data_IF_575461910487
#
_entry.id   IF_575461910487
#
_cell.length_a   1.000
_cell.length_b   1.000
_cell.length_c   1.000
_cell.angle_alpha   90.00
_cell.angle_beta   90.00
_cell.angle_gamma   90.00
#
_symmetry.space_group_name_H-M   'P 1'
#
loop_
_entity.id
_entity.type
_entity.pdbx_description
1 polymer ?
#
# COMPACT_ATOMS: atom_id res chain seq x y z
N UNK A 1 36.46 39.34 38.53
CA UNK A 1 36.08 38.13 39.87
C UNK A 1 34.57 37.74 38.45
N UNK A 2 34.64 37.23 37.54
CA UNK A 2 33.74 36.93 36.76
C UNK A 2 33.19 35.20 36.95
N UNK A 3 31.51 35.20 36.84
CA UNK A 3 31.06 34.15 37.39
C UNK A 3 31.16 33.09 36.35
N UNK A 4 31.62 31.61 36.39
CA UNK A 4 31.67 30.66 35.61
C UNK A 4 30.36 29.70 35.34
N UNK A 5 29.63 30.33 34.73
CA UNK A 5 28.05 29.44 33.74
C UNK A 5 28.28 28.18 33.76
N UNK A 6 28.21 26.97 34.69
CA UNK A 6 28.22 26.04 34.00
C UNK A 6 27.09 25.04 33.70
N UNK A 7 26.99 25.25 32.15
CA UNK A 7 26.24 24.39 31.57
C UNK A 7 26.44 23.14 31.52
N UNK A 8 25.24 22.73 32.52
CA UNK A 8 25.17 21.11 32.76
C UNK A 8 24.58 20.74 31.30
N UNK A 9 25.46 20.45 30.45
CA UNK A 9 25.58 19.37 28.74
C UNK A 9 24.46 18.44 29.66
N UNK A 10 23.72 17.85 29.08
CA UNK A 10 22.68 16.87 29.44
C UNK A 10 23.29 15.98 28.33
N UNK A 11 23.74 14.51 29.40
CA UNK A 11 24.46 13.63 28.35
C UNK A 11 23.21 12.83 27.85
N UNK A 12 23.00 12.83 26.37
CA UNK A 12 22.44 12.21 25.77
C UNK A 12 22.38 10.83 25.81
N UNK A 13 21.33 10.07 26.90
CA UNK A 13 21.25 8.41 27.11
C UNK A 13 21.76 8.32 26.14
N UNK A 14 22.96 7.12 26.10
CA UNK A 14 23.79 6.11 25.46
C UNK A 14 22.75 4.97 25.08
N UNK A 15 21.96 4.79 26.19
CA UNK A 15 20.52 3.93 24.99
C UNK A 15 19.88 4.31 23.76
N UNK A 16 20.16 5.46 23.45
CA UNK A 16 19.31 5.73 22.46
C UNK A 16 19.91 5.24 20.83
N UNK A 17 21.47 4.41 21.02
CA UNK A 17 22.44 3.62 19.73
C UNK A 17 22.39 2.21 20.29
N UNK A 18 21.86 1.73 21.60
CA UNK A 18 21.38 0.01 21.66
C UNK A 18 21.45 -0.51 20.57
N UNK A 19 22.16 -1.70 20.03
CA UNK A 19 21.77 -2.71 18.98
C UNK A 19 20.16 -3.50 19.21
N UNK A 20 19.76 -3.32 18.15
CA UNK A 20 18.64 -4.44 18.21
C UNK A 20 18.87 -5.20 18.62
N UNK A 21 17.97 -6.45 19.53
CA UNK A 21 18.22 -7.60 19.98
C UNK A 21 17.94 -8.54 18.84
N UNK A 22 18.04 -9.63 19.13
CA UNK A 22 17.40 -10.74 18.22
C UNK A 22 16.01 -10.43 17.36
N UNK A 23 15.49 -10.61 19.11
CA UNK A 23 13.81 -10.41 18.80
C UNK A 23 13.15 -9.42 17.96
N UNK A 24 14.02 -7.93 18.32
CA UNK A 24 13.39 -6.76 17.59
C UNK A 24 13.65 -7.22 16.16
N UNK A 25 15.20 -7.59 16.01
CA UNK A 25 15.15 -7.97 14.48
C UNK A 25 13.79 -8.57 13.50
N UNK A 26 14.32 -9.68 14.37
CA UNK A 26 13.21 -10.52 14.00
C UNK A 26 11.37 -10.42 13.69
N UNK A 27 11.48 -9.13 14.49
CA UNK A 27 10.24 -8.38 14.55
C UNK A 27 10.10 -7.41 13.54
N UNK A 28 10.76 -6.57 13.07
CA UNK A 28 11.58 -5.76 11.87
C UNK A 28 11.37 -6.02 10.90
N UNK A 29 12.15 -7.61 10.88
CA UNK A 29 12.25 -8.39 9.11
C UNK A 29 10.48 -8.82 8.97
N UNK A 30 9.63 -9.31 9.76
CA UNK A 30 8.45 -9.77 9.43
C UNK A 30 7.53 -8.23 9.35
N UNK A 31 7.30 -7.19 9.66
CA UNK A 31 6.70 -5.85 9.46
C UNK A 31 7.36 -5.81 8.00
N UNK A 32 9.10 -5.74 7.46
CA UNK A 32 9.11 -5.35 6.15
C UNK A 32 8.62 -6.47 5.18
N UNK A 33 8.28 -7.78 5.52
CA UNK A 33 7.34 -8.89 5.05
C UNK A 33 6.69 -8.26 4.35
N UNK A 34 5.94 -8.08 5.60
CA UNK A 34 4.31 -7.59 5.87
C UNK A 34 3.70 -6.75 4.50
N UNK A 35 4.68 -5.35 4.92
CA UNK A 35 4.82 -4.15 4.47
C UNK A 35 4.94 -4.44 2.89
N UNK A 36 5.91 -5.91 1.88
CA UNK A 36 6.28 -5.90 0.49
C UNK A 36 5.01 -6.37 0.06
N UNK A 37 4.55 -7.64 0.87
CA UNK A 37 3.60 -8.53 0.70
C UNK A 37 2.11 -7.61 0.06
N UNK A 38 1.63 -6.61 1.04
CA UNK A 38 0.80 -5.65 0.47
C UNK A 38 0.86 -4.76 -0.71
N UNK A 39 2.35 -4.49 -0.49
CA UNK A 39 2.51 -3.69 -1.67
C UNK A 39 2.19 -4.23 -3.14
N UNK A 40 2.90 -5.56 -2.72
CA UNK A 40 2.71 -6.47 -4.13
C UNK A 40 1.07 -7.04 -4.54
N UNK A 41 0.31 -7.36 -3.61
CA UNK A 41 -0.72 -7.36 -3.81
C UNK A 41 -1.77 -6.34 -4.50
N UNK A 42 -1.42 -5.31 -4.30
CA UNK A 42 -1.89 -4.08 -4.74
C UNK A 42 -1.56 -3.88 -6.30
N UNK A 43 -0.22 -3.59 -7.08
CA UNK A 43 0.40 -3.83 -7.88
C UNK A 43 -0.50 -5.19 -8.86
N UNK A 44 -0.61 -6.46 -8.33
CA UNK A 44 -0.79 -7.22 -9.03
C UNK A 44 -2.08 -7.08 -9.34
N UNK A 45 -3.11 -6.24 -7.91
CA UNK A 45 -4.79 -6.31 -8.69
C UNK A 45 -4.33 -5.13 -9.58
N UNK A 46 -3.77 -4.39 -9.78
CA UNK A 46 -3.81 -3.23 -10.68
C UNK A 46 -3.46 -3.35 -11.99
N UNK A 47 -2.66 -4.60 -12.56
CA UNK A 47 -1.94 -5.27 -13.31
C UNK A 47 -3.31 -6.35 -14.35
N UNK A 48 -3.80 -6.95 -13.09
CA UNK A 48 -5.28 -7.81 -13.47
C UNK A 48 -6.12 -6.88 -13.97
N UNK A 49 -6.42 -5.84 -13.15
CA UNK A 49 -7.36 -4.78 -13.45
C UNK A 49 -7.44 -4.18 -15.00
N UNK A 50 -6.13 -4.13 -15.32
CA UNK A 50 -6.05 -3.35 -17.33
C UNK A 50 -5.93 -4.60 -17.98
N UNK A 51 -6.18 -5.74 -17.54
CA UNK A 51 -6.28 -6.82 -18.20
C UNK A 51 -7.39 -7.11 -18.51
N UNK A 52 -8.51 -6.82 -17.34
CA UNK A 52 -9.94 -6.74 -17.27
C UNK A 52 -10.52 -5.76 -18.08
N UNK A 53 -9.82 -4.58 -18.12
CA UNK A 53 -10.46 -3.87 -18.79
C UNK A 53 -10.72 -3.72 -20.35
N UNK A 54 -9.05 -4.10 -20.82
CA UNK A 54 -9.15 -4.39 -22.18
C UNK A 54 -9.89 -5.49 -22.83
N UNK A 55 -10.15 -6.69 -21.81
CA UNK A 55 -11.16 -7.69 -22.30
C UNK A 55 -12.35 -7.48 -22.30
N UNK A 56 -12.65 -6.50 -21.49
CA UNK A 56 -14.21 -5.92 -21.67
C UNK A 56 -14.36 -5.25 -23.03
N UNK A 57 -13.69 -4.41 -22.87
CA UNK A 57 -13.50 -3.47 -23.96
C UNK A 57 -13.84 -4.08 -25.50
N UNK A 58 -12.74 -5.03 -25.59
CA UNK A 58 -13.07 -5.99 -27.04
C UNK A 58 -14.27 -6.51 -26.97
N UNK A 59 -14.88 -7.62 -25.88
CA UNK A 59 -16.06 -8.31 -25.72
C UNK A 59 -17.20 -7.44 -25.99
N UNK A 60 -17.00 -6.26 -25.79
CA UNK A 60 -18.17 -5.12 -25.66
C UNK A 60 -18.23 -4.80 -27.37
N UNK A 61 -16.94 -4.43 -27.89
CA UNK A 61 -17.24 -4.20 -29.28
C UNK A 61 -17.32 -5.19 -30.41
N UNK A 62 -17.11 -6.81 -29.42
CA UNK A 62 -17.55 -7.98 -30.39
C UNK A 62 -19.59 -8.09 -30.29
N UNK A 63 -19.72 -7.33 -29.28
CA UNK A 63 -21.29 -7.51 -29.35
C UNK A 63 -21.53 -8.62 -28.29
N UNK A 64 -20.21 -8.65 -27.50
CA UNK A 64 -20.74 -9.92 -26.50
C UNK A 64 -20.56 -9.61 -25.33
N UNK A 65 -22.29 -8.94 -25.03
CA UNK A 65 -22.50 -7.80 -23.50
C UNK A 65 -22.82 -8.93 -22.54
N UNK A 66 -23.24 -9.66 -22.45
CA UNK A 66 -23.49 -10.91 -21.43
C UNK A 66 -21.66 -11.29 -20.27
N UNK A 67 -21.38 -11.76 -21.87
CA UNK A 67 -19.77 -11.91 -21.37
C UNK A 67 -19.06 -10.71 -20.70
N UNK A 68 -18.86 -9.21 -21.30
CA UNK A 68 -18.19 -8.16 -21.02
C UNK A 68 -18.78 -8.19 -19.61
N UNK A 69 -20.28 -7.98 -18.96
CA UNK A 69 -20.93 -8.03 -18.27
C UNK A 69 -20.90 -8.80 -16.72
N UNK A 70 -20.28 -10.03 -17.22
CA UNK A 70 -19.56 -11.33 -16.42
C UNK A 70 -18.11 -10.45 -16.13
N UNK A 71 -17.37 -10.07 -17.14
CA UNK A 71 -16.05 -9.68 -16.60
C UNK A 71 -16.08 -8.44 -15.76
N UNK A 72 -17.01 -7.29 -15.98
CA UNK A 72 -17.25 -6.15 -15.48
C UNK A 72 -17.77 -6.69 -13.67
N UNK A 73 -17.94 -7.82 -13.03
CA UNK A 73 -18.26 -8.22 -12.40
C UNK A 73 -17.35 -8.37 -11.38
N UNK A 74 -16.02 -9.24 -11.88
CA UNK A 74 -14.72 -9.46 -11.86
C UNK A 74 -13.99 -8.32 -11.35
N UNK A 75 -13.99 -6.95 -12.16
CA UNK A 75 -13.75 -6.01 -12.67
C UNK A 75 -13.24 -5.22 -11.08
N UNK A 76 -15.28 -5.45 -10.87
CA UNK A 76 -15.67 -4.85 -10.20
C UNK A 76 -15.14 -5.09 -8.43
N UNK A 77 -15.34 -5.80 -8.55
CA UNK A 77 -14.70 -6.99 -7.18
C UNK A 77 -13.73 -6.68 -6.88
N UNK A 78 -12.24 -6.78 -7.92
CA UNK A 78 -10.99 -6.70 -7.55
C UNK A 78 -10.99 -5.60 -7.31
N UNK A 79 -11.51 -3.99 -8.07
CA UNK A 79 -11.42 -2.64 -7.42
C UNK A 79 -11.83 -2.41 -5.63
N UNK A 80 -12.81 -3.78 -5.58
CA UNK A 80 -12.66 -3.21 -4.27
C UNK A 80 -11.51 -3.62 -3.49
N UNK A 81 -11.19 -5.07 -3.59
CA UNK A 81 -10.04 -5.91 -3.51
C UNK A 81 -8.67 -4.99 -3.20
N UNK A 82 -8.18 -4.73 -4.50
CA UNK A 82 -7.38 -3.65 -5.00
C UNK A 82 -7.52 -2.43 -3.37
N UNK A 83 -8.71 -1.71 -3.06
CA UNK A 83 -9.04 -0.76 -2.13
C UNK A 83 -8.40 -1.23 -0.65
N UNK A 84 -8.73 -2.46 -0.46
CA UNK A 84 -8.30 -3.05 1.00
C UNK A 84 -7.04 -3.39 0.82
N UNK A 85 -6.29 -3.73 0.06
CA UNK A 85 -5.08 -4.17 0.17
C UNK A 85 -4.41 -2.63 0.19
N UNK A 86 -5.27 -1.53 -0.74
CA UNK A 86 -3.88 0.28 -0.43
C UNK A 86 -4.60 0.58 0.60
N UNK A 87 -5.51 0.04 1.74
CA UNK A 87 -5.48 0.39 3.01
C UNK A 87 -4.67 -0.29 3.45
N UNK A 88 -3.99 -2.14 3.92
CA UNK A 88 -3.26 -2.62 4.45
C UNK A 88 -2.30 -2.22 3.95
N UNK A 89 -1.64 -1.81 2.85
CA UNK A 89 -0.30 -0.77 2.81
C UNK A 89 0.05 0.12 3.15
N UNK A 90 -1.24 1.41 3.46
CA UNK A 90 -0.81 2.45 4.41
C UNK A 90 -0.95 1.82 5.99
N UNK A 91 -1.48 1.10 6.70
CA UNK A 91 -1.77 0.72 7.62
C UNK A 91 0.01 0.05 8.11
N UNK A 92 0.94 -1.07 7.36
CA UNK A 92 2.09 -1.15 7.54
C UNK A 92 3.20 -0.23 6.84
N UNK A 93 2.71 0.94 6.03
CA UNK A 93 3.48 2.51 6.01
C UNK A 93 3.63 2.35 7.46
N UNK A 94 2.27 2.92 8.11
CA UNK A 94 2.58 3.82 9.48
C UNK A 94 3.28 2.44 10.34
N UNK A 95 3.21 1.30 10.52
CA UNK A 95 3.82 0.58 11.91
C UNK A 95 5.13 0.38 11.50
N UNK A 96 5.38 0.53 10.29
CA UNK A 96 7.28 1.13 10.56
C UNK A 96 7.47 2.30 10.31
N UNK A 97 7.00 3.17 10.17
CA UNK A 97 7.27 4.51 11.27
C UNK A 97 7.45 5.67 10.12
N UNK A 98 6.49 5.38 8.91
CA UNK A 98 5.83 5.93 7.74
C UNK A 98 5.09 7.27 8.54
N UNK A 99 5.09 8.33 8.95
CA UNK A 99 4.54 9.32 9.27
C UNK A 99 3.61 10.30 7.78
N UNK A 100 4.25 10.60 7.03
CA UNK A 100 3.75 11.66 6.03
C UNK A 100 3.69 10.61 4.39
N UNK A 101 2.04 10.21 4.41
CA UNK A 101 2.07 9.31 3.03
C UNK A 101 2.09 10.10 1.80
N UNK A 102 2.70 10.02 0.88
CA UNK A 102 2.54 10.43 -0.77
C UNK A 102 1.14 9.92 -0.82
N UNK A 103 0.51 11.12 -1.56
CA UNK A 103 -1.21 10.75 -2.59
C UNK A 103 -1.14 9.48 -3.18
N UNK A 104 -1.62 8.08 -1.87
CA UNK A 104 -1.14 6.93 -2.49
C UNK A 104 -2.56 6.59 -3.58
N UNK A 105 -3.49 7.25 -3.88
CA UNK A 105 -4.63 7.20 -5.41
C UNK A 105 -3.61 7.47 -6.29
N UNK A 106 -2.64 8.12 -6.11
CA UNK A 106 -1.64 8.85 -7.62
C UNK A 106 -0.66 7.82 -7.77
N UNK A 107 0.17 7.41 -6.74
CA UNK A 107 0.63 6.09 -6.89
C UNK A 107 -0.09 4.73 -7.63
N UNK A 108 -1.21 4.44 -6.53
CA UNK A 108 -1.84 3.27 -6.93
C UNK A 108 -2.97 3.73 -7.56
N UNK A 109 -3.32 4.19 -8.51
CA UNK A 109 -4.58 4.17 -9.61
C UNK A 109 -5.28 3.39 -9.56
N UNK A 110 -6.33 3.40 -8.39
CA UNK A 110 -7.51 1.99 -8.41
C UNK A 110 -8.79 3.08 -9.67
N UNK A 111 -8.76 2.17 -10.69
CA UNK A 111 -10.01 2.66 -11.40
C UNK A 111 -11.55 2.65 -10.73
N UNK A 112 -12.32 4.01 -11.61
CA UNK A 112 -13.55 3.31 -11.04
C UNK A 112 -14.31 2.12 -11.33
N UNK A 113 -15.19 1.73 -10.63
CA UNK A 113 -16.04 0.34 -11.05
C UNK A 113 -16.80 1.05 -12.76
N UNK A 114 -16.88 -0.17 -12.85
CA UNK A 114 -17.90 -0.15 -14.23
C UNK A 114 -19.41 -0.49 -14.37
N UNK A 115 -20.46 0.29 -14.80
CA UNK A 115 -21.42 -0.10 -14.90
C UNK A 115 -21.84 -1.13 -16.30
N UNK A 116 -22.58 -2.09 -16.01
CA UNK A 116 -23.23 -3.19 -17.15
C UNK A 116 -23.53 -2.43 -18.45
N UNK A 117 -23.00 -3.33 -19.14
CA UNK A 117 -23.47 -2.68 -20.47
C UNK A 117 -24.90 -2.95 -21.12
N UNK A 118 -25.93 -2.35 -21.32
CA UNK A 118 -27.10 -2.38 -21.64
C UNK A 118 -26.73 -3.11 -23.03
#
# INVERSE_FOLDING_TARGET
MEPEVFVERKKVSTDLFAEPTETEIEIIKEQAAALWRSGMKVEECLLELQDLDREIDRLAAEGRKDEANRLIERFNALCDQARLYLYYLVIHREAVGFRRHPDMAKIYPIPPKRAPIR
#
